data_IF_519575307153
#
_entry.id   IF_519575307153
#
_cell.length_a   1.000
_cell.length_b   1.000
_cell.length_c   1.000
_cell.angle_alpha   90.00
_cell.angle_beta   90.00
_cell.angle_gamma   90.00
#
_symmetry.space_group_name_H-M   'P 1'
#
loop_
_entity.id
_entity.type
_entity.pdbx_description
1 polymer ?
#
# COMPACT_ATOMS: atom_id res chain seq x y z
N UNK A 1 30.54 4.73 19.78
CA UNK A 1 29.05 4.28 19.71
C UNK A 1 28.12 5.62 19.58
N UNK A 2 27.46 5.97 18.29
CA UNK A 2 27.20 7.14 17.30
C UNK A 2 26.00 7.22 17.98
N UNK A 3 25.15 8.00 19.45
CA UNK A 3 24.32 8.26 19.63
C UNK A 3 22.86 9.00 18.66
N UNK A 4 23.35 9.89 17.60
CA UNK A 4 22.86 10.12 16.13
C UNK A 4 21.83 9.11 15.91
N UNK A 5 21.79 8.10 16.32
CA UNK A 5 21.10 6.78 15.64
C UNK A 5 19.52 6.93 15.68
N UNK A 6 18.88 7.61 16.95
CA UNK A 6 17.80 7.44 17.18
C UNK A 6 16.70 8.58 17.93
N UNK A 7 16.81 9.88 16.80
CA UNK A 7 16.02 10.91 16.97
C UNK A 7 15.20 11.08 15.46
N UNK A 8 14.21 10.04 14.97
CA UNK A 8 13.58 10.59 13.92
C UNK A 8 12.93 11.68 14.26
N UNK A 9 13.45 12.56 13.59
CA UNK A 9 12.83 14.20 13.55
C UNK A 9 11.06 13.91 13.42
N UNK A 10 10.50 14.59 14.23
CA UNK A 10 8.78 14.81 13.62
C UNK A 10 8.66 15.08 12.59
N UNK A 11 9.11 15.71 11.60
CA UNK A 11 8.81 16.02 10.34
C UNK A 11 9.16 14.33 9.85
N UNK A 12 9.94 13.72 9.69
CA UNK A 12 10.16 12.09 9.67
C UNK A 12 8.96 11.15 9.38
N UNK A 13 8.47 11.25 11.10
CA UNK A 13 7.32 10.42 11.14
C UNK A 13 6.19 11.29 10.49
N UNK A 14 5.85 12.39 10.47
CA UNK A 14 5.17 13.10 9.84
C UNK A 14 4.55 12.25 8.13
N UNK A 15 5.98 12.41 7.71
CA UNK A 15 6.15 12.09 6.23
C UNK A 15 5.34 10.56 6.60
N UNK A 16 6.36 10.03 6.79
CA UNK A 16 6.40 8.10 6.76
C UNK A 16 4.60 8.16 6.96
N UNK A 17 4.30 8.87 7.90
CA UNK A 17 2.48 8.57 8.28
C UNK A 17 1.54 8.99 6.83
N UNK A 18 1.93 10.14 6.30
CA UNK A 18 1.16 10.94 5.25
C UNK A 18 1.60 9.61 4.06
N UNK A 19 2.54 9.18 3.79
CA UNK A 19 3.04 8.03 2.48
C UNK A 19 1.91 7.22 2.86
N UNK A 20 1.72 6.27 3.62
CA UNK A 20 1.07 5.22 4.43
C UNK A 20 -0.28 5.75 4.59
N UNK A 21 -0.94 6.73 4.66
CA UNK A 21 -2.23 7.16 4.74
C UNK A 21 -2.90 6.93 3.09
N UNK A 22 -1.63 7.53 2.16
CA UNK A 22 -2.04 7.86 0.78
C UNK A 22 -1.87 6.08 0.11
N UNK A 23 -1.31 5.41 0.49
CA UNK A 23 -1.10 3.87 0.59
C UNK A 23 -2.63 3.21 1.01
N UNK A 24 -3.03 3.59 2.00
CA UNK A 24 -4.24 3.09 2.19
C UNK A 24 -5.47 3.65 1.64
N UNK A 25 -5.78 4.86 1.59
CA UNK A 25 -6.47 5.84 0.30
C UNK A 25 -6.47 5.29 -0.99
N UNK A 26 -5.63 4.78 -1.44
CA UNK A 26 -5.05 4.33 -3.16
C UNK A 26 -5.78 2.84 -2.40
N UNK A 27 -5.78 2.06 -1.88
CA UNK A 27 -6.42 0.91 -1.81
C UNK A 27 -8.21 0.74 -1.50
N UNK A 28 -8.65 1.81 -0.43
CA UNK A 28 -9.86 1.66 -0.15
C UNK A 28 -10.78 2.18 -1.02
N UNK A 29 -10.20 3.97 -1.47
CA UNK A 29 -11.65 4.94 -1.94
C UNK A 29 -10.73 5.38 -3.56
N UNK A 30 -9.84 5.94 -3.18
CA UNK A 30 -9.33 6.43 -4.57
C UNK A 30 -8.04 5.45 -5.57
N UNK A 31 -7.77 4.33 -6.12
CA UNK A 31 -6.90 3.69 -6.41
C UNK A 31 -5.89 4.58 -7.23
N UNK A 32 -6.64 5.65 -7.96
CA UNK A 32 -5.51 6.57 -8.86
C UNK A 32 -4.72 7.74 -8.60
N UNK A 33 -6.08 8.17 -7.60
CA UNK A 33 -5.24 9.67 -7.26
C UNK A 33 -4.52 9.73 -6.09
N UNK A 34 -4.63 8.47 -5.22
CA UNK A 34 -3.67 8.34 -4.05
C UNK A 34 -2.36 7.49 -5.25
N UNK A 35 -1.94 6.49 -5.60
CA UNK A 35 -0.86 6.76 -6.45
C UNK A 35 -0.04 7.87 -7.23
N UNK A 36 -1.08 9.06 -7.93
CA UNK A 36 -0.21 9.56 -8.47
C UNK A 36 0.18 11.04 -7.18
N UNK A 37 -0.50 10.61 -5.89
CA UNK A 37 0.06 11.18 -4.72
C UNK A 37 1.01 11.02 -4.21
N UNK A 38 1.24 9.40 -3.96
CA UNK A 38 2.34 8.53 -4.00
C UNK A 38 3.81 9.11 -4.65
N UNK A 39 3.63 9.12 -5.90
CA UNK A 39 4.48 9.33 -6.64
C UNK A 39 5.01 11.32 -6.87
N UNK A 40 4.26 11.98 -6.65
CA UNK A 40 4.31 13.21 -6.17
C UNK A 40 5.08 13.47 -4.98
N UNK A 41 4.93 12.42 -3.85
CA UNK A 41 5.43 12.45 -1.98
C UNK A 41 7.25 12.25 -2.74
N UNK A 42 6.99 11.02 -3.61
CA UNK A 42 8.38 10.26 -4.23
C UNK A 42 9.82 11.57 -4.56
N UNK A 43 9.17 12.47 -5.21
CA UNK A 43 9.86 13.79 -5.39
C UNK A 43 10.31 14.22 -4.10
N UNK A 44 9.76 14.76 -3.39
CA UNK A 44 10.04 15.03 -2.23
C UNK A 44 10.77 14.25 -1.35
N UNK A 45 11.11 13.05 -0.97
CA UNK A 45 11.52 12.51 0.02
C UNK A 45 13.10 12.41 -0.63
N UNK A 46 14.37 12.45 0.71
CA UNK A 46 15.68 13.01 0.41
C UNK A 46 15.54 11.13 0.77
N UNK A 47 17.00 10.95 -0.11
CA UNK A 47 17.56 9.09 -0.62
C UNK A 47 17.70 8.41 0.42
N UNK A 48 17.81 8.55 1.81
CA UNK A 48 18.61 8.58 3.03
C UNK A 48 17.83 8.05 4.29
N UNK A 49 16.13 8.65 4.19
CA UNK A 49 15.55 8.77 5.16
C UNK A 49 14.79 7.47 5.50
N UNK A 50 13.76 7.05 6.48
CA UNK A 50 12.90 6.46 6.73
C UNK A 50 11.53 6.22 6.60
N UNK A 51 11.51 7.49 5.78
CA UNK A 51 10.51 7.54 4.39
C UNK A 51 10.29 6.68 3.40
N UNK A 52 11.60 7.03 2.99
CA UNK A 52 12.06 5.91 1.52
C UNK A 52 11.82 4.44 1.73
N UNK A 53 11.74 4.31 3.34
CA UNK A 53 11.70 2.57 3.50
C UNK A 53 10.02 2.13 3.33
N UNK A 54 9.34 3.22 3.89
CA UNK A 54 8.21 3.62 4.04
C UNK A 54 7.19 3.45 2.54
N UNK A 55 8.23 4.18 1.89
CA UNK A 55 7.26 4.67 0.46
C UNK A 55 7.79 3.72 -0.96
N UNK A 56 8.95 3.12 -0.85
CA UNK A 56 9.70 2.15 -1.51
C UNK A 56 8.19 0.71 -1.35
N UNK A 57 7.81 0.45 0.45
CA UNK A 57 7.05 -0.64 0.42
C UNK A 57 5.42 -0.24 0.05
N UNK A 58 5.07 0.91 0.17
CA UNK A 58 4.04 1.62 0.03
C UNK A 58 3.31 1.41 -1.93
N UNK A 59 4.67 1.29 -2.59
CA UNK A 59 4.93 1.59 -3.61
C UNK A 59 4.41 0.30 -4.40
N UNK A 60 5.21 -0.78 -4.05
CA UNK A 60 5.09 -2.32 -4.13
C UNK A 60 3.60 -2.48 -3.89
N UNK A 61 3.12 -2.44 -2.58
CA UNK A 61 2.15 -2.87 -2.18
C UNK A 61 1.04 -2.91 -3.17
N UNK A 62 0.64 -1.48 -3.52
CA UNK A 62 0.18 -0.93 -4.60
C UNK A 62 0.11 -1.62 -5.67
N UNK A 63 1.50 -1.69 -6.39
CA UNK A 63 1.85 -2.47 -7.40
C UNK A 63 0.92 -3.64 -7.73
N UNK A 64 1.31 -4.51 -6.52
CA UNK A 64 0.48 -5.41 -6.36
C UNK A 64 -1.08 -5.88 -6.36
N UNK A 65 -1.34 -4.77 -5.56
CA UNK A 65 -3.29 -4.28 -5.66
C UNK A 65 -3.47 -4.07 -7.16
N UNK A 66 -2.95 -3.25 -8.27
CA UNK A 66 -3.09 -3.28 -9.35
C UNK A 66 -2.86 -4.43 -9.81
N UNK A 67 -1.83 -5.26 -9.84
CA UNK A 67 -1.82 -6.98 -10.55
C UNK A 67 -2.99 -7.89 -9.94
N UNK A 68 -3.41 -7.67 -8.91
CA UNK A 68 -4.65 -8.27 -8.19
C UNK A 68 -6.18 -8.23 -8.75
N UNK A 69 -5.96 -7.02 -8.79
CA UNK A 69 -7.29 -5.94 -9.56
C UNK A 69 -7.09 -7.14 -11.41
N UNK A 70 -6.36 -6.71 -12.12
CA UNK A 70 -6.24 -7.37 -13.68
C UNK A 70 -6.72 -8.63 -13.39
N UNK A 71 -6.17 -9.63 -12.14
CA UNK A 71 -6.24 -10.96 -12.15
C UNK A 71 -7.72 -11.07 -11.62
N UNK A 72 -8.39 -10.46 -11.07
CA UNK A 72 -9.58 -10.80 -11.13
C UNK A 72 -10.55 -9.91 -12.19
N UNK A 73 -9.90 -9.25 -12.99
CA UNK A 73 -10.66 -9.75 -14.51
C UNK A 73 -10.12 -10.58 -15.26
N UNK A 74 -9.39 -11.41 -15.00
CA UNK A 74 -8.87 -12.22 -15.69
C UNK A 74 -9.98 -13.35 -15.53
N UNK A 75 -9.68 -13.73 -14.29
CA UNK A 75 -10.86 -14.69 -14.00
C UNK A 75 -12.24 -14.57 -13.75
N UNK A 76 -12.56 -13.55 -14.04
CA UNK A 76 -14.20 -13.15 -14.42
C UNK A 76 -14.48 -13.19 -16.06
N UNK A 77 -13.34 -13.21 -17.13
CA UNK A 77 -13.68 -13.66 -18.14
C UNK A 77 -13.57 -15.14 -18.27
N UNK A 78 -12.51 -15.73 -17.49
CA UNK A 78 -12.29 -17.31 -17.75
C UNK A 78 -13.46 -18.03 -17.35
N UNK A 79 -14.33 -17.94 -15.81
CA UNK A 79 -15.10 -18.16 -15.26
C UNK A 79 -16.65 -18.36 -15.61
N UNK A 80 -16.63 -17.66 -17.59
CA UNK A 80 -17.54 -17.50 -18.13
C UNK A 80 -18.71 -16.50 -17.78
N UNK A 81 -17.62 -15.84 -18.06
CA UNK A 81 -18.57 -13.76 -17.82
C UNK A 81 -19.18 -13.48 -17.42
N UNK A 82 -19.91 -12.56 -17.34
CA UNK A 82 -20.96 -11.65 -16.47
C UNK A 82 -22.32 -12.12 -16.23
N UNK A 83 -22.27 -13.42 -16.88
CA UNK A 83 -23.95 -13.81 -16.97
C UNK A 83 -24.18 -14.67 -15.81
N UNK A 84 -23.00 -15.63 -15.35
CA UNK A 84 -23.46 -16.36 -14.47
C UNK A 84 -23.19 -16.35 -12.63
N UNK A 85 -24.71 -16.02 -12.03
CA UNK A 85 -24.25 -15.84 -10.77
C UNK A 85 -23.25 -16.14 -9.77
N UNK A 86 -23.07 -17.89 -10.36
CA UNK A 86 -21.62 -18.46 -9.37
C UNK A 86 -20.59 -17.68 -9.92
N UNK A 87 -20.47 -16.94 -10.82
CA UNK A 87 -18.81 -16.44 -11.64
C UNK A 87 -18.82 -15.47 -10.65
N UNK A 88 -19.55 -14.66 -9.97
CA UNK A 88 -19.87 -13.70 -9.14
C UNK A 88 -19.50 -13.76 -7.67
N UNK A 89 -20.45 -14.93 -7.14
CA UNK A 89 -19.90 -15.28 -5.65
C UNK A 89 -18.60 -15.74 -5.78
N UNK A 90 -17.88 -16.56 -6.97
CA UNK A 90 -15.99 -16.62 -6.45
C UNK A 90 -15.34 -15.41 -6.76
N UNK A 91 -15.89 -14.38 -7.93
CA UNK A 91 -15.06 -13.26 -8.24
C UNK A 91 -15.21 -12.65 -6.71
N UNK A 92 -16.11 -12.38 -6.20
CA UNK A 92 -16.60 -11.20 -5.28
C UNK A 92 -15.82 -11.73 -4.05
N UNK A 93 -16.14 -13.02 -3.67
CA UNK A 93 -14.85 -13.78 -2.52
C UNK A 93 -13.67 -13.43 -2.49
N UNK A 94 -12.80 -14.36 -3.38
CA UNK A 94 -11.99 -13.52 -3.55
C UNK A 94 -11.07 -12.60 -4.23
N UNK A 95 -11.92 -11.79 -4.67
CA UNK A 95 -11.40 -10.37 -4.58
C UNK A 95 -11.25 -9.40 -3.22
N UNK A 96 -12.64 -9.89 -2.33
CA UNK A 96 -12.63 -9.04 -0.61
C UNK A 96 -11.28 -9.63 -0.22
N UNK A 97 -11.37 -11.04 -0.21
CA UNK A 97 -10.66 -11.73 0.80
C UNK A 97 -8.91 -11.47 0.30
N UNK A 98 -8.73 -11.15 -0.81
CA UNK A 98 -7.14 -10.57 -1.59
C UNK A 98 -6.95 -8.95 -1.17
N UNK A 99 -8.17 -8.60 -0.77
CA UNK A 99 -8.23 -6.77 -1.23
C UNK A 99 -8.09 -6.81 0.43
N UNK A 100 -8.67 -7.49 1.33
CA UNK A 100 -8.50 -7.25 2.65
C UNK A 100 -6.98 -7.56 3.05
N UNK A 101 -6.21 -8.48 3.01
CA UNK A 101 -4.86 -8.64 3.25
C UNK A 101 -4.32 -8.02 2.73
N UNK A 102 -4.57 -7.03 1.43
CA UNK A 102 -3.66 -5.96 1.38
C UNK A 102 -4.20 -4.70 2.21
N UNK A 103 -5.18 -4.86 2.94
CA UNK A 103 -5.73 -3.27 3.20
C UNK A 103 -4.68 -3.17 4.81
N UNK A 104 -5.00 -4.75 5.51
CA UNK A 104 -4.24 -5.24 6.48
C UNK A 104 -2.65 -4.83 6.67
N UNK A 105 -2.28 -5.20 5.16
CA UNK A 105 -0.40 -4.96 5.30
C UNK A 105 -0.09 -3.43 4.87
N UNK A 106 -1.19 -2.93 4.32
CA UNK A 106 -1.02 -1.19 4.37
C UNK A 106 -1.66 -0.61 6.06
N UNK A 107 -2.46 -0.62 6.81
CA UNK A 107 -2.32 -0.42 7.49
C UNK A 107 -1.45 -0.76 9.06
N UNK A 108 -0.89 -1.92 8.83
CA UNK A 108 0.33 -2.52 9.22
C UNK A 108 1.28 -1.69 9.45
N UNK A 109 2.04 -1.24 7.89
CA UNK A 109 2.84 -0.43 7.37
C UNK A 109 2.59 1.20 8.50
N UNK A 110 1.38 2.05 8.47
CA UNK A 110 0.95 3.09 8.84
C UNK A 110 1.25 2.66 10.28
N UNK A 111 1.00 1.58 11.07
CA UNK A 111 1.28 1.78 12.43
C UNK A 111 2.84 1.74 12.80
N UNK A 112 3.50 0.96 12.12
CA UNK A 112 4.87 1.06 12.10
C UNK A 112 5.70 2.02 11.93
N UNK A 113 4.95 3.42 10.32
CA UNK A 113 5.48 4.82 10.55
C UNK A 113 5.03 5.65 11.81
N UNK A 114 3.94 5.24 12.49
CA UNK A 114 3.76 6.13 13.62
C UNK A 114 4.66 5.41 14.63
N UNK A 115 5.15 4.21 14.85
CA UNK A 115 6.09 3.77 15.84
C UNK A 115 7.46 4.51 15.41
N UNK A 116 7.67 5.29 14.45
CA UNK A 116 9.09 5.73 14.01
C UNK A 116 10.01 4.43 13.74
N UNK A 117 9.35 3.16 13.28
CA UNK A 117 10.37 1.69 13.19
C UNK A 117 10.41 1.93 11.89
N UNK A 118 11.57 1.43 11.23
CA UNK A 118 11.78 0.88 9.52
C UNK A 118 10.77 -0.88 9.41
N UNK A 119 10.49 -0.68 8.44
CA UNK A 119 9.66 -1.88 7.91
C UNK A 119 10.42 -2.92 8.08
N UNK A 120 12.14 -2.73 7.22
CA UNK A 120 12.57 -3.89 7.44
C UNK A 120 14.07 -3.90 8.58
N UNK A 121 14.03 -4.23 9.64
CA UNK A 121 15.04 -4.15 10.30
C UNK A 121 16.22 -5.38 10.32
N UNK A 122 17.24 -4.24 9.59
CA UNK A 122 18.03 -5.12 9.00
C UNK A 122 19.45 -4.45 10.07
#
# INVERSE_FOLDING_TARGET
>A
MNLQARIQTKEQIKQASSIALWSILNLTFLPALAFIMLLLERSKVDNNSLADCHLKFAIKLNLLAAGALILVSMLMISLGGFDSGWTWVFVITYFVLVHTLFIVMAVWALIRAWAGNTIFNH
#
